data_IF_162162495684
#
_entry.id   IF_162162495684
#
_cell.length_a   1.000
_cell.length_b   1.000
_cell.length_c   1.000
_cell.angle_alpha   90.00
_cell.angle_beta   90.00
_cell.angle_gamma   90.00
#
_symmetry.space_group_name_H-M   'P 1'
#
loop_
_entity.id
_entity.type
_entity.pdbx_description
1 polymer ?
#
# COMPACT_ATOMS: atom_id res chain seq x y z
N UNK A 1 26.44 44.44 -6.49
CA UNK A 1 26.88 43.06 -6.04
C UNK A 1 26.76 42.18 -4.45
N UNK A 2 27.44 42.49 -3.79
CA UNK A 2 27.60 41.69 -2.41
C UNK A 2 26.52 41.52 -1.87
N UNK A 3 25.80 42.42 -1.92
CA UNK A 3 24.06 42.22 -1.13
C UNK A 3 22.99 41.72 -1.83
N UNK A 4 23.93 40.86 -3.40
CA UNK A 4 22.17 40.42 -3.44
C UNK A 4 23.16 38.64 -3.56
N UNK A 5 24.07 38.36 -3.72
CA UNK A 5 24.74 36.94 -3.21
C UNK A 5 24.32 36.92 -1.52
N UNK A 6 24.63 38.09 -0.57
CA UNK A 6 24.50 37.21 0.27
C UNK A 6 22.77 37.25 0.40
N UNK A 7 22.05 37.66 0.01
CA UNK A 7 20.50 37.53 -0.37
C UNK A 7 20.23 36.24 -0.86
N UNK A 8 20.62 35.43 -1.89
CA UNK A 8 20.73 34.39 -2.81
C UNK A 8 21.14 32.78 -1.55
N UNK A 9 22.16 33.63 -0.84
CA UNK A 9 23.21 32.59 0.04
C UNK A 9 21.82 32.36 1.42
N UNK A 10 21.68 33.32 2.21
CA UNK A 10 20.17 33.44 2.83
C UNK A 10 19.26 32.24 2.44
N UNK A 11 18.61 32.57 0.92
CA UNK A 11 18.08 32.26 0.69
C UNK A 11 17.92 30.35 0.26
N UNK A 12 19.02 30.05 -0.01
CA UNK A 12 19.06 28.93 -0.18
C UNK A 12 19.77 28.03 0.85
N UNK A 13 19.51 28.75 2.03
CA UNK A 13 19.80 28.79 3.26
C UNK A 13 18.97 28.55 4.00
N UNK A 14 17.62 28.98 3.65
CA UNK A 14 16.17 28.88 4.66
C UNK A 14 15.58 27.96 3.80
N UNK A 15 15.82 27.60 2.39
CA UNK A 15 15.21 26.57 1.52
C UNK A 15 15.60 25.35 1.97
N UNK A 16 16.92 25.20 2.26
CA UNK A 16 17.58 23.76 3.03
C UNK A 16 17.29 23.51 4.35
N UNK A 17 16.96 24.55 5.43
CA UNK A 17 16.30 24.07 6.89
C UNK A 17 14.79 23.88 6.80
N UNK A 18 14.25 24.49 5.33
CA UNK A 18 12.90 23.90 5.66
C UNK A 18 12.32 22.45 5.84
N UNK A 19 10.98 21.97 6.19
CA UNK A 19 10.53 21.21 6.67
C UNK A 19 10.60 19.93 5.44
N UNK A 20 10.64 19.13 5.92
CA UNK A 20 10.28 18.08 4.97
C UNK A 20 9.41 16.57 5.65
N UNK A 21 8.49 16.04 4.90
CA UNK A 21 7.69 15.09 5.14
C UNK A 21 9.06 14.02 6.03
N UNK A 22 8.82 13.85 7.64
CA UNK A 22 9.64 12.67 8.39
C UNK A 22 9.17 11.30 7.22
N UNK A 23 10.24 10.44 7.61
CA UNK A 23 9.87 9.41 7.76
C UNK A 23 10.57 8.88 8.85
N UNK A 24 10.00 8.20 9.84
CA UNK A 24 10.15 7.15 10.94
C UNK A 24 10.40 6.02 10.80
N UNK A 25 10.86 5.26 10.93
CA UNK A 25 10.97 4.02 10.45
C UNK A 25 10.59 2.84 12.23
N UNK A 26 10.89 3.56 12.97
CA UNK A 26 10.47 3.24 14.37
C UNK A 26 9.39 2.29 14.76
N UNK A 27 9.37 0.69 14.85
CA UNK A 27 8.35 0.50 14.76
C UNK A 27 7.99 0.35 16.60
N UNK A 28 6.60 0.74 16.92
CA UNK A 28 5.72 0.36 18.23
C UNK A 28 6.19 -0.97 18.62
N UNK A 29 6.32 -1.23 20.02
CA UNK A 29 5.88 -2.67 20.69
C UNK A 29 4.38 -2.96 20.69
N UNK A 30 3.96 -4.05 19.58
CA UNK A 30 2.86 -4.78 19.30
C UNK A 30 2.83 -5.93 20.04
N UNK A 31 1.83 -6.34 21.07
CA UNK A 31 1.23 -7.24 21.70
C UNK A 31 -0.08 -7.26 21.48
N UNK A 32 0.06 -8.70 20.52
CA UNK A 32 -1.76 -9.02 19.89
C UNK A 32 -2.27 -10.11 21.21
N UNK A 33 -3.50 -9.87 21.44
CA UNK A 33 -4.40 -10.67 22.63
C UNK A 33 -4.79 -12.20 21.73
N UNK A 34 -4.97 -13.02 22.30
CA UNK A 34 -5.96 -14.56 21.74
C UNK A 34 -6.51 -14.23 21.14
N UNK A 35 -7.61 -13.39 21.39
CA UNK A 35 -9.24 -12.95 21.00
C UNK A 35 -8.80 -11.72 19.70
N UNK A 36 -8.08 -12.35 18.44
CA UNK A 36 -8.47 -10.97 17.88
C UNK A 36 -9.76 -10.34 16.69
N UNK A 37 -10.41 -11.15 16.92
CA UNK A 37 -11.55 -10.78 16.45
C UNK A 37 -12.40 -9.01 17.42
N UNK A 38 -11.90 -9.35 18.82
CA UNK A 38 -12.40 -8.20 19.75
C UNK A 38 -11.64 -7.76 19.99
N UNK A 39 -10.08 -7.80 19.15
CA UNK A 39 -8.92 -6.38 19.36
C UNK A 39 -9.59 -5.74 18.54
N UNK A 40 -9.79 -6.21 16.79
CA UNK A 40 -10.11 -5.62 15.69
C UNK A 40 -11.25 -4.51 15.93
N UNK A 41 -12.57 -4.86 16.44
CA UNK A 41 -13.57 -4.42 17.12
C UNK A 41 -13.35 -3.36 18.13
N UNK A 42 -12.56 -3.40 19.10
CA UNK A 42 -12.21 -2.47 20.09
C UNK A 42 -11.02 -1.26 19.01
N UNK A 43 -10.29 -1.60 18.32
CA UNK A 43 -9.65 -0.64 17.76
C UNK A 43 -10.08 -0.20 16.42
N UNK A 44 -11.23 -0.44 15.88
CA UNK A 44 -11.84 0.05 14.97
C UNK A 44 -12.88 0.86 15.70
N UNK A 45 -13.31 0.32 16.59
CA UNK A 45 -14.54 1.19 16.69
C UNK A 45 -14.62 2.03 18.34
N UNK A 46 -12.84 2.69 17.97
CA UNK A 46 -12.71 3.92 18.21
C UNK A 46 -12.87 5.17 17.33
N UNK A 47 -13.42 4.77 16.21
CA UNK A 47 -13.61 5.79 15.36
C UNK A 47 -15.45 5.68 15.21
N UNK A 48 -15.95 6.56 15.06
CA UNK A 48 -17.30 7.02 14.82
C UNK A 48 -17.87 7.11 12.86
N UNK A 49 -16.61 7.45 12.46
CA UNK A 49 -16.95 7.61 10.71
C UNK A 49 -15.98 6.67 9.90
N UNK A 50 -15.71 5.12 10.23
CA UNK A 50 -15.38 4.37 9.37
C UNK A 50 -16.67 4.07 8.35
N UNK A 51 -16.32 4.14 6.93
CA UNK A 51 -17.21 3.76 6.06
C UNK A 51 -17.32 2.55 6.43
N UNK A 52 -18.58 1.96 6.25
CA UNK A 52 -19.05 0.46 6.45
C UNK A 52 -18.24 -0.74 5.45
N UNK A 53 -17.65 -1.40 5.76
CA UNK A 53 -17.16 -2.62 4.95
C UNK A 53 -16.23 -2.33 4.47
N UNK A 54 -15.09 -1.26 5.17
CA UNK A 54 -13.67 -0.61 5.43
C UNK A 54 -12.92 -0.98 6.22
N UNK A 55 -13.67 -1.41 7.35
CA UNK A 55 -13.30 -2.05 8.79
C UNK A 55 -11.75 -3.27 8.52
N UNK A 56 -10.51 -2.93 9.18
CA UNK A 56 -10.16 -4.37 9.73
C UNK A 56 -10.50 -5.17 10.12
N UNK A 57 -10.71 -6.72 8.95
CA UNK A 57 -11.56 -7.70 9.56
C UNK A 57 -10.31 -8.73 8.88
N UNK A 58 -10.82 -9.88 10.15
CA UNK A 58 -10.62 -11.25 9.26
C UNK A 58 -11.40 -12.36 9.09
N UNK A 59 -11.11 -12.74 7.80
CA UNK A 59 -12.59 -13.56 7.42
C UNK A 59 -11.68 -15.05 7.48
N UNK A 60 -12.40 -15.61 8.25
CA UNK A 60 -12.06 -16.96 8.74
C UNK A 60 -12.06 -18.11 7.50
N UNK A 61 -11.88 -18.78 7.21
CA UNK A 61 -12.02 -20.21 6.27
C UNK A 61 -12.72 -21.11 7.00
N UNK A 62 -12.56 -21.08 8.52
CA UNK A 62 -13.10 -22.12 9.16
C UNK A 62 -13.72 -21.90 10.55
N UNK A 63 -13.23 -22.21 11.50
CA UNK A 63 -13.67 -21.82 12.93
C UNK A 63 -12.67 -20.15 13.41
N UNK A 64 -13.08 -19.21 14.41
CA UNK A 64 -12.40 -18.24 14.28
C UNK A 64 -11.19 -18.77 15.27
N UNK A 65 -10.56 -18.16 15.44
CA UNK A 65 -9.08 -18.73 16.14
C UNK A 65 -8.16 -19.88 16.02
N UNK A 66 -8.99 -20.38 14.53
CA UNK A 66 -8.08 -21.81 14.10
C UNK A 66 -7.47 -21.18 12.68
N UNK A 67 -5.93 -21.72 13.21
CA UNK A 67 -4.99 -21.34 11.96
C UNK A 67 -5.26 -22.07 10.96
N UNK A 68 -4.79 -21.60 9.88
CA UNK A 68 -4.76 -22.22 8.60
C UNK A 68 -3.05 -22.76 8.05
N UNK A 69 -3.11 -23.71 7.02
CA UNK A 69 -1.59 -23.88 6.59
C UNK A 69 -0.85 -22.49 5.89
N UNK A 70 -1.89 -21.49 5.56
CA UNK A 70 -1.66 -20.62 4.88
C UNK A 70 -2.78 -19.27 5.30
N UNK A 71 -2.05 -18.35 5.55
CA UNK A 71 -2.88 -16.67 5.70
C UNK A 71 -2.55 -15.93 4.71
N UNK A 72 -3.55 -14.96 4.08
CA UNK A 72 -3.45 -14.10 3.54
C UNK A 72 -3.68 -12.80 3.90
N UNK A 73 -2.49 -11.94 3.58
CA UNK A 73 -2.74 -10.35 4.58
C UNK A 73 -2.92 -9.27 2.89
N UNK A 74 -4.01 -8.69 3.19
CA UNK A 74 -4.05 -7.72 2.59
C UNK A 74 -3.88 -5.97 2.56
N UNK A 75 -3.29 -5.55 1.86
CA UNK A 75 -2.79 -3.70 1.77
C UNK A 75 -3.13 -3.22 0.82
N UNK A 76 -4.04 -2.34 1.25
CA UNK A 76 -4.69 -1.95 0.24
C UNK A 76 -3.83 -0.50 -0.38
N UNK A 77 -4.35 0.35 -1.64
CA UNK A 77 -3.47 1.43 -2.00
C UNK A 77 -4.22 2.79 -1.50
N UNK A 78 -3.37 3.99 -1.53
CA UNK A 78 -3.88 5.58 -1.59
C UNK A 78 -5.25 5.60 -1.91
N UNK A 79 -6.03 6.60 -1.19
CA UNK A 79 -7.01 6.62 -0.58
C UNK A 79 -8.17 5.40 -1.16
N UNK A 80 -7.44 4.41 -1.63
CA UNK A 80 -8.17 2.97 -1.36
C UNK A 80 -9.03 2.48 0.12
N UNK A 81 -9.82 1.52 -0.43
CA UNK A 81 -9.93 0.60 0.89
C UNK A 81 -9.29 -0.97 -0.04
N UNK A 82 -9.77 -1.84 1.32
CA UNK A 82 -10.09 -3.44 0.92
C UNK A 82 -11.32 -3.81 -0.64
N UNK A 83 -11.94 -2.74 -0.03
CA UNK A 83 -12.63 -2.75 -1.69
C UNK A 83 -12.23 -2.28 -2.86
N UNK A 84 -11.22 -2.08 -3.23
CA UNK A 84 -10.64 -1.66 -4.65
C UNK A 84 -10.34 -3.29 -5.16
N UNK A 85 -10.21 -4.04 -4.91
CA UNK A 85 -9.93 -5.77 -5.66
C UNK A 85 -10.70 -6.18 -5.53
N UNK A 86 -11.52 -6.34 -4.26
CA UNK A 86 -12.73 -6.97 -4.16
C UNK A 86 -13.31 -7.78 -4.94
N UNK A 87 -13.77 -8.71 -5.22
CA UNK A 87 -13.08 -9.87 -4.33
C UNK A 87 -11.85 -10.65 -4.25
N UNK A 88 -10.70 -9.88 -4.99
CA UNK A 88 -9.97 -10.97 -5.40
C UNK A 88 -9.62 -11.61 -4.05
N UNK A 89 -8.94 -11.50 -3.44
CA UNK A 89 -8.37 -12.24 -2.09
C UNK A 89 -9.71 -12.71 -1.48
N UNK A 90 -10.89 -12.72 -1.00
CA UNK A 90 -11.82 -13.40 -0.97
C UNK A 90 -11.89 -14.78 -1.89
N UNK A 91 -11.87 -14.38 -3.00
CA UNK A 91 -11.37 -15.70 -4.03
C UNK A 91 -10.09 -16.32 -3.85
N UNK A 92 -9.01 -15.87 -3.44
CA UNK A 92 -8.03 -16.49 -3.59
C UNK A 92 -7.73 -17.72 -2.29
N UNK A 93 -8.18 -16.56 -0.47
CA UNK A 93 -8.51 -17.32 0.19
C UNK A 93 -9.29 -18.68 0.41
N UNK A 94 -10.21 -18.35 -0.32
CA UNK A 94 -11.71 -19.86 -0.71
C UNK A 94 -10.59 -20.97 -1.24
N UNK A 95 -9.82 -20.12 -2.23
CA UNK A 95 -9.07 -21.72 -2.87
C UNK A 95 -8.27 -22.11 -2.32
N UNK A 96 -7.54 -21.66 -1.44
CA UNK A 96 -6.38 -21.86 -0.53
C UNK A 96 -6.89 -22.61 0.80
N UNK A 97 -7.99 -22.07 1.03
CA UNK A 97 -8.08 -22.65 2.14
C UNK A 97 -7.87 -22.04 3.31
N UNK A 98 -7.68 -20.18 3.15
CA UNK A 98 -6.81 -19.59 3.77
C UNK A 98 -7.74 -19.14 4.52
N UNK A 99 -7.33 -18.19 5.70
CA UNK A 99 -7.66 -17.16 6.82
C UNK A 99 -7.04 -15.94 6.19
N UNK A 100 -7.78 -15.12 5.94
CA UNK A 100 -7.65 -13.52 5.41
C UNK A 100 -7.45 -12.39 6.32
N UNK A 101 -6.97 -11.67 6.28
CA UNK A 101 -6.49 -10.51 6.97
C UNK A 101 -6.93 -9.10 6.10
N UNK A 102 -7.71 -8.32 5.98
CA UNK A 102 -8.21 -7.32 5.71
C UNK A 102 -7.23 -6.11 6.33
N UNK A 103 -6.28 -5.06 6.24
CA UNK A 103 -5.61 -4.13 6.80
C UNK A 103 -6.62 -2.80 6.14
N UNK A 104 -6.88 -1.89 7.21
CA UNK A 104 -7.15 -0.43 7.01
C UNK A 104 -6.14 0.36 7.46
N UNK A 105 -5.01 0.83 6.31
CA UNK A 105 -4.32 1.99 6.50
C UNK A 105 -4.86 3.45 7.47
N UNK A 106 -4.10 3.52 8.35
CA UNK A 106 -4.58 4.62 9.50
C UNK A 106 -4.93 5.79 8.45
N UNK A 107 -5.76 6.49 8.95
CA UNK A 107 -6.53 7.56 7.93
C UNK A 107 -7.83 6.87 6.88
N UNK A 108 -7.65 6.12 6.15
CA UNK A 108 -8.42 5.78 5.01
C UNK A 108 -9.65 4.63 5.48
N UNK A 109 -10.38 4.56 4.40
CA UNK A 109 -11.40 4.31 4.96
C UNK A 109 -12.81 5.65 6.09
N UNK A 110 -12.71 6.63 5.92
CA UNK A 110 -13.18 7.44 7.12
C UNK A 110 -13.33 8.86 5.97
N UNK A 111 -13.18 9.36 6.65
CA UNK A 111 -12.88 11.22 5.84
C UNK A 111 -12.05 11.61 5.44
N UNK A 112 -12.01 12.53 4.88
CA UNK A 112 -10.44 13.27 3.92
C UNK A 112 -9.72 13.47 4.96
N UNK A 113 -10.53 14.18 5.57
CA UNK A 113 -9.26 14.49 6.84
C UNK A 113 -9.05 13.89 7.59
N UNK A 114 -9.20 12.75 7.87
CA UNK A 114 -8.50 11.42 8.78
C UNK A 114 -7.13 11.02 7.88
N UNK A 115 -7.77 10.97 6.42
CA UNK A 115 -6.29 10.94 5.88
C UNK A 115 -5.00 11.86 6.01
N UNK A 116 -5.08 12.93 6.00
CA UNK A 116 -4.13 13.60 6.52
C UNK A 116 -3.62 13.83 7.80
N UNK A 117 -4.29 13.10 8.57
CA UNK A 117 -3.32 12.40 10.25
C UNK A 117 -2.47 11.72 10.09
N UNK A 118 -2.32 10.43 9.13
CA UNK A 118 -1.60 9.61 9.06
C UNK A 118 -0.32 9.91 8.91
N UNK A 119 1.03 9.01 9.03
CA UNK A 119 2.22 9.25 8.95
C UNK A 119 2.74 8.25 8.21
N UNK A 120 4.25 8.59 7.69
CA UNK A 120 4.58 6.72 6.58
C UNK A 120 5.06 6.07 8.42
N UNK A 121 5.66 6.64 9.43
CA UNK A 121 5.44 5.57 10.58
C UNK A 121 4.00 5.04 10.59
N UNK A 122 2.88 5.45 10.83
CA UNK A 122 1.44 4.69 11.21
C UNK A 122 1.20 3.69 9.88
N UNK A 123 1.81 3.76 9.09
CA UNK A 123 1.63 3.20 7.57
C UNK A 123 2.49 1.67 7.82
N UNK A 124 3.49 1.87 8.58
CA UNK A 124 4.55 0.75 8.69
C UNK A 124 4.65 0.40 9.62
N UNK A 125 3.54 0.87 10.86
CA UNK A 125 3.23 -0.12 11.86
C UNK A 125 2.01 -0.78 11.37
N UNK A 126 0.87 -0.34 11.34
CA UNK A 126 -0.55 -0.96 10.25
C UNK A 126 0.61 -2.09 9.21
N UNK A 127 1.42 -1.99 8.85
CA UNK A 127 1.99 -3.07 7.66
C UNK A 127 2.32 -4.18 8.70
N UNK A 128 3.97 -3.86 10.29
CA UNK A 128 3.79 -4.54 10.69
C UNK A 128 2.90 -5.80 11.38
N UNK A 129 1.43 -4.87 11.94
CA UNK A 129 0.46 -5.42 12.32
C UNK A 129 -0.09 -6.31 11.78
N UNK A 130 -0.39 -6.05 10.21
CA UNK A 130 -0.84 -7.04 9.29
C UNK A 130 0.04 -8.21 9.49
N UNK A 131 1.08 -8.10 9.50
CA UNK A 131 1.89 -9.61 9.54
C UNK A 131 1.82 -10.04 10.34
N UNK A 132 2.37 -9.45 11.75
CA UNK A 132 2.11 -9.90 13.00
C UNK A 132 0.15 -11.14 13.31
N UNK A 133 -0.82 -10.46 12.35
CA UNK A 133 -1.94 -11.01 12.38
C UNK A 133 -1.87 -12.08 11.51
N UNK A 134 -1.65 -12.15 10.40
CA UNK A 134 -1.04 -12.81 9.23
C UNK A 134 -0.22 -14.17 10.04
N UNK A 135 0.41 -14.20 10.65
CA UNK A 135 1.08 -15.17 11.65
C UNK A 135 0.50 -15.79 12.56
N UNK A 136 -0.35 -15.12 13.28
CA UNK A 136 -1.02 -15.62 14.09
C UNK A 136 -2.39 -16.03 13.39
N UNK A 137 -2.98 -16.13 12.16
CA UNK A 137 -4.20 -17.30 11.56
C UNK A 137 -3.73 -17.98 10.65
N UNK A 138 -2.36 -18.04 10.11
CA UNK A 138 -1.72 -19.04 9.53
C UNK A 138 -0.53 -19.70 10.06
N UNK A 139 0.03 -20.59 8.99
CA UNK A 139 1.50 -21.02 9.42
C UNK A 139 2.40 -20.52 8.96
N UNK A 140 2.05 -20.40 7.77
CA UNK A 140 2.40 -19.30 6.63
C UNK A 140 1.71 -18.09 6.46
N UNK A 141 2.37 -16.76 5.85
CA UNK A 141 1.91 -15.82 5.28
C UNK A 141 2.14 -15.32 4.28
N UNK A 142 1.18 -15.18 3.13
CA UNK A 142 1.37 -14.40 1.84
C UNK A 142 0.73 -13.17 1.96
N UNK A 143 1.65 -12.24 1.40
CA UNK A 143 1.31 -10.93 1.42
C UNK A 143 0.88 -10.25 0.43
N UNK A 144 -0.75 -9.95 0.07
CA UNK A 144 -1.01 -9.07 -1.13
C UNK A 144 -1.07 -7.56 -1.18
N UNK A 145 -0.36 -7.00 -1.67
CA UNK A 145 -0.54 -5.38 -1.55
C UNK A 145 -0.12 -4.41 -3.26
N UNK A 146 -1.20 -3.83 -2.91
CA UNK A 146 -1.54 -2.68 -4.49
C UNK A 146 -1.19 -1.61 -4.12
N UNK A 147 -1.16 -0.71 -5.44
CA UNK A 147 -0.35 0.41 -5.04
C UNK A 147 1.25 0.93 -3.99
N UNK A 148 0.05 1.81 -3.35
CA UNK A 148 0.63 2.37 -2.36
C UNK A 148 0.96 0.98 -0.84
N UNK A 149 0.36 -0.18 -1.21
CA UNK A 149 -0.06 -1.26 -0.10
C UNK A 149 1.39 -2.10 -0.94
N UNK A 150 1.37 -2.20 -2.02
CA UNK A 150 2.90 -2.74 -2.35
C UNK A 150 4.44 -1.95 -2.19
N UNK A 151 4.05 -1.09 -2.17
CA UNK A 151 5.14 -0.17 -1.72
C UNK A 151 5.45 -0.84 0.18
N UNK A 152 4.29 -0.74 0.61
CA UNK A 152 4.66 -1.13 2.28
C UNK A 152 4.80 -2.90 2.40
N UNK A 153 4.40 -3.18 1.12
CA UNK A 153 4.80 -4.71 1.34
C UNK A 153 6.31 -4.67 0.67
N UNK A 154 6.90 -4.29 -0.34
CA UNK A 154 8.00 -4.06 -0.67
C UNK A 154 9.16 -3.53 0.61
N UNK A 155 8.40 -2.48 1.02
CA UNK A 155 9.55 -2.16 2.54
C UNK A 155 9.50 -3.38 4.02
N UNK A 156 8.17 -4.46 3.62
CA UNK A 156 8.22 -5.40 4.52
C UNK A 156 9.27 -6.32 4.06
N UNK A 157 9.00 -7.07 3.03
CA UNK A 157 10.12 -8.11 2.71
C UNK A 157 11.04 -7.84 2.31
N UNK A 158 11.83 -6.41 2.89
CA UNK A 158 12.97 -5.75 3.03
C UNK A 158 13.78 -6.27 4.51
N UNK A 159 12.82 -6.48 5.38
CA UNK A 159 13.13 -6.59 7.34
C UNK A 159 14.01 -8.04 7.13
N UNK A 160 14.47 -8.31 8.22
CA UNK A 160 14.70 -9.58 8.72
C UNK A 160 13.20 -10.57 9.28
N UNK A 161 13.31 -11.71 9.87
CA UNK A 161 12.62 -12.53 10.31
C UNK A 161 11.00 -12.80 9.27
N UNK A 162 11.80 -13.29 8.13
CA UNK A 162 10.35 -13.33 7.10
C UNK A 162 10.27 -15.02 6.85
N UNK A 163 10.96 -16.05 7.48
CA UNK A 163 11.28 -17.28 7.08
C UNK A 163 9.72 -17.95 7.19
N UNK A 164 8.59 -17.57 7.47
CA UNK A 164 7.13 -17.86 7.66
C UNK A 164 6.86 -16.97 6.69
N UNK A 165 7.09 -15.98 5.95
CA UNK A 165 6.44 -15.42 4.68
C UNK A 165 6.45 -16.45 3.42
N UNK A 166 5.36 -16.57 2.91
CA UNK A 166 5.53 -17.58 1.97
C UNK A 166 6.25 -17.23 0.39
N UNK A 167 4.71 -15.48 0.03
CA UNK A 167 5.28 -15.05 -0.99
C UNK A 167 4.70 -14.05 -0.93
N UNK A 168 5.48 -12.31 -1.72
CA UNK A 168 4.91 -10.75 -1.35
C UNK A 168 3.89 -10.90 -3.14
N UNK A 169 2.82 -10.52 -2.94
CA UNK A 169 2.59 -10.28 -4.62
C UNK A 169 2.38 -9.14 -4.15
N UNK A 170 2.87 -8.34 -5.48
CA UNK A 170 3.00 -6.61 -5.67
C UNK A 170 2.09 -6.27 -7.01
N UNK A 171 0.95 -5.39 -6.93
CA UNK A 171 -0.27 -5.34 -8.26
C UNK A 171 0.42 -3.56 -8.24
N UNK A 172 0.36 -3.28 -9.31
CA UNK A 172 0.55 -1.95 -9.90
C UNK A 172 1.78 -1.14 -8.38
N UNK A 173 2.46 -1.95 -8.01
CA UNK A 173 3.55 -1.13 -7.09
C UNK A 173 3.53 0.15 -7.40
N UNK A 174 3.93 1.32 -6.00
CA UNK A 174 3.78 2.50 -6.61
C UNK A 174 5.10 2.70 -6.19
N UNK A 175 6.46 2.70 -6.98
CA UNK A 175 7.71 2.78 -6.85
C UNK A 175 7.95 4.32 -7.35
N UNK A 176 7.02 4.82 -8.23
CA UNK A 176 6.77 6.72 -8.32
C UNK A 176 5.82 6.81 -8.85
N UNK A 177 4.86 8.15 -8.47
CA UNK A 177 3.49 8.14 -9.53
C UNK A 177 4.06 8.13 -10.94
N UNK A 178 3.15 8.58 -11.60
CA UNK A 178 3.41 8.85 -13.24
C UNK A 178 3.91 10.41 -13.20
N UNK A 179 2.87 11.25 -12.38
CA UNK A 179 3.98 12.41 -12.50
C UNK A 179 4.77 12.53 -11.60
N UNK A 180 5.65 13.21 -12.48
CA UNK A 180 7.35 13.38 -11.46
C UNK A 180 6.69 14.73 -10.71
N UNK A 181 6.22 15.21 -10.94
CA UNK A 181 5.87 16.33 -10.02
C UNK A 181 6.16 16.08 -8.67
N UNK A 182 4.81 14.85 -8.54
CA UNK A 182 5.12 15.10 -7.09
C UNK A 182 6.52 14.33 -6.34
N UNK A 183 7.41 14.27 -6.99
CA UNK A 183 8.43 14.29 -6.27
C UNK A 183 8.66 15.92 -5.07
N UNK A 184 8.34 16.77 -5.59
CA UNK A 184 8.39 18.04 -4.96
C UNK A 184 7.95 17.79 -3.47
N UNK A 185 6.62 16.78 -2.89
CA UNK A 185 6.09 16.82 -1.88
C UNK A 185 7.25 15.97 -0.61
N UNK A 186 8.47 15.94 -1.58
CA UNK A 186 9.70 15.21 -0.52
C UNK A 186 10.76 16.27 -0.32
N UNK A 187 10.75 17.23 -1.17
CA UNK A 187 11.63 18.48 -0.79
C UNK A 187 11.69 19.30 0.49
N UNK A 188 12.31 20.25 0.91
CA UNK A 188 12.12 21.07 1.99
C UNK A 188 10.62 22.07 1.45
N UNK A 189 10.01 22.39 1.92
CA UNK A 189 8.86 22.98 2.17
C UNK A 189 7.70 22.73 1.03
N UNK A 190 8.09 21.53 0.64
CA UNK A 190 7.50 20.48 0.14
C UNK A 190 5.95 20.79 -0.18
N UNK A 191 5.18 20.85 1.37
CA UNK A 191 4.49 20.61 1.33
C UNK A 191 3.34 21.74 1.25
N UNK A 192 3.92 22.87 1.41
CA UNK A 192 3.55 24.31 1.23
C UNK A 192 3.92 24.63 -0.47
N UNK A 193 5.06 24.23 -1.12
CA UNK A 193 5.21 24.39 -2.51
C UNK A 193 3.96 23.61 -2.84
N UNK A 194 3.76 22.16 -2.93
CA UNK A 194 2.43 21.45 -3.34
C UNK A 194 1.32 22.17 -3.29
N UNK A 195 0.91 22.92 -1.85
CA UNK A 195 -0.44 23.52 -1.71
C UNK A 195 -0.57 24.84 -2.53
N UNK A 196 0.21 25.64 -3.21
CA UNK A 196 0.29 26.27 -3.96
C UNK A 196 0.27 26.03 -5.38
N UNK A 197 0.87 25.33 -5.73
CA UNK A 197 0.75 25.08 -6.88
C UNK A 197 -0.99 24.63 -7.42
N UNK A 198 -1.32 23.40 -6.39
CA UNK A 198 -2.36 22.33 -6.62
C UNK A 198 -3.60 22.17 -5.77
N UNK A 199 -3.60 23.63 -4.81
CA UNK A 199 -4.36 24.06 -3.66
C UNK A 199 -4.43 23.21 -2.51
N UNK A 200 -5.40 23.11 -1.45
CA UNK A 200 -5.34 23.00 -0.29
C UNK A 200 -5.74 21.69 -0.65
N UNK A 201 -6.62 20.90 -1.05
CA UNK A 201 -7.45 20.04 -1.28
C UNK A 201 -7.38 19.42 -2.85
N UNK A 202 -7.13 18.21 -2.65
CA UNK A 202 -7.45 16.80 -3.84
C UNK A 202 -8.55 16.31 -3.87
N UNK A 203 -9.23 16.66 -5.25
CA UNK A 203 -10.81 16.45 -5.71
C UNK A 203 -10.62 15.27 -6.64
N UNK A 204 -11.34 14.31 -6.91
CA UNK A 204 -11.58 13.28 -8.03
C UNK A 204 -13.32 12.88 -8.45
N UNK A 205 -13.11 13.01 -9.75
CA UNK A 205 -14.36 12.52 -9.72
C UNK A 205 -14.57 11.01 -9.59
N UNK A 206 -16.07 10.60 -8.74
CA UNK A 206 -16.10 9.19 -9.30
C UNK A 206 -16.30 8.46 -10.61
N UNK A 207 -15.69 7.15 -11.10
CA UNK A 207 -16.12 6.84 -11.79
C UNK A 207 -17.42 5.65 -12.12
N UNK A 208 -17.66 5.42 -11.03
CA UNK A 208 -19.08 5.14 -10.71
C UNK A 208 -19.45 5.02 -9.09
N UNK A 209 -20.55 4.45 -8.54
CA UNK A 209 -20.96 4.11 -7.23
C UNK A 209 -19.87 3.38 -6.00
N UNK A 210 -19.27 2.53 -6.29
CA UNK A 210 -18.72 1.96 -5.73
C UNK A 210 -17.33 3.10 -5.59
N UNK A 211 -16.50 3.60 -5.99
CA UNK A 211 -15.41 3.95 -6.76
C UNK A 211 -15.78 5.57 -5.39
N UNK A 212 -16.87 5.59 -5.74
CA UNK A 212 -17.25 7.21 -5.04
C UNK A 212 -17.50 6.96 -3.67
N UNK A 213 -17.81 5.75 -3.16
CA UNK A 213 -17.66 5.29 -1.67
C UNK A 213 -16.91 4.32 -0.95
N UNK A 214 -15.77 3.95 -1.71
CA UNK A 214 -14.69 3.15 -1.20
C UNK A 214 -13.42 3.43 -1.55
N UNK A 215 -13.39 4.91 -2.09
CA UNK A 215 -12.50 5.93 -2.24
C UNK A 215 -12.35 6.69 -1.04
N UNK A 216 -11.29 7.72 -0.54
CA UNK A 216 -11.56 8.89 -0.18
C UNK A 216 -11.23 9.82 -1.51
N UNK A 217 -11.93 10.59 -2.05
CA UNK A 217 -12.21 10.92 -3.59
C UNK A 217 -11.89 12.95 -2.95
N UNK A 218 -11.96 13.26 -1.54
CA UNK A 218 -11.87 14.44 -1.00
C UNK A 218 -10.86 14.67 -0.04
N UNK A 219 -9.73 15.14 -0.45
CA UNK A 219 -8.89 15.07 0.96
C UNK A 219 -7.68 16.16 0.96
N UNK A 220 -7.10 17.13 1.87
CA UNK A 220 -6.32 17.89 2.17
C UNK A 220 -5.00 17.43 1.17
N UNK A 221 -4.21 18.28 0.67
CA UNK A 221 -2.87 17.82 -0.03
C UNK A 221 -2.07 17.64 0.75
N UNK A 222 -1.84 17.70 1.99
CA UNK A 222 -0.71 17.27 2.65
C UNK A 222 -1.25 15.88 3.24
N UNK A 223 -2.12 15.17 2.32
CA UNK A 223 -2.27 13.58 2.82
C UNK A 223 -1.56 12.61 2.07
N UNK A 224 -0.96 13.63 0.88
CA UNK A 224 -0.07 13.02 -0.43
C UNK A 224 1.29 13.00 0.73
N UNK A 225 1.80 13.51 1.63
CA UNK A 225 2.98 13.50 1.94
C UNK A 225 3.50 11.98 2.64
N UNK A 226 2.82 11.15 3.64
CA UNK A 226 2.95 10.09 3.39
C UNK A 226 3.24 9.55 2.94
N UNK A 227 3.17 9.16 1.85
CA UNK A 227 2.84 8.57 0.06
C UNK A 227 3.83 8.82 -0.03
N UNK A 228 4.42 9.75 -0.60
CA UNK A 228 5.97 10.40 -1.11
C UNK A 228 6.81 10.17 -0.03
N UNK A 229 6.70 9.85 1.20
CA UNK A 229 7.64 9.69 2.37
C UNK A 229 7.78 8.16 2.32
N UNK A 230 7.07 7.19 1.82
CA UNK A 230 7.37 5.85 1.66
C UNK A 230 7.81 5.68 0.36
N UNK A 231 7.55 6.19 -0.74
CA UNK A 231 8.05 5.98 -1.78
C UNK A 231 9.19 6.57 -1.68
N UNK A 232 9.35 7.42 -1.12
CA UNK A 232 10.87 7.61 -0.91
C UNK A 232 11.78 6.61 0.12
N UNK A 233 11.56 6.02 1.16
CA UNK A 233 11.48 5.35 2.14
C UNK A 233 12.29 4.14 0.91
N UNK A 234 11.18 3.37 0.57
CA UNK A 234 11.55 2.21 -0.41
C UNK A 234 12.51 2.66 -1.31
N UNK A 235 12.91 3.84 -2.05
CA UNK A 235 13.30 4.14 -3.12
C UNK A 235 15.56 4.40 -2.26
N UNK A 236 15.33 4.19 -1.25
CA UNK A 236 16.44 4.21 -0.85
C UNK A 236 16.74 2.68 0.28
N UNK A 237 16.14 2.00 0.22
CA UNK A 237 16.19 0.26 0.81
C UNK A 237 16.96 -0.18 -0.62
N UNK A 238 17.74 -0.92 -0.03
CA UNK A 238 18.46 -2.02 -1.00
C UNK A 238 18.16 -3.33 -1.46
N UNK A 239 17.23 -3.08 -2.41
CA UNK A 239 16.13 -4.40 -2.46
C UNK A 239 16.55 -5.79 -2.74
N UNK A 240 17.83 -6.00 -3.26
CA UNK A 240 19.18 -7.19 -3.24
C UNK A 240 19.07 -7.82 -1.64
N UNK A 241 18.24 -7.00 -0.89
CA UNK A 241 18.26 -8.22 0.71
C UNK A 241 16.86 -8.61 1.08
N UNK A 242 16.04 -8.24 -0.45
CA UNK A 242 15.05 -9.25 -0.46
C UNK A 242 15.02 -10.57 -0.79
N UNK A 243 14.75 -11.41 0.31
CA UNK A 243 15.24 -13.14 -0.63
C UNK A 243 14.30 -13.70 -0.37
N UNK A 244 12.76 -13.53 0.03
CA UNK A 244 11.58 -14.28 -0.14
C UNK A 244 10.62 -14.21 -1.28
N UNK A 245 10.19 -15.36 -2.03
CA UNK A 245 9.53 -14.95 -3.33
C UNK A 245 8.61 -13.34 -3.83
N UNK A 246 8.65 -12.68 -4.57
CA UNK A 246 7.93 -11.76 -4.90
C UNK A 246 7.57 -12.21 -6.44
N UNK A 247 6.37 -12.06 -6.68
CA UNK A 247 5.52 -11.43 -8.07
C UNK A 247 4.95 -10.25 -7.68
N UNK A 248 5.13 -9.31 -9.08
CA UNK A 248 4.66 -8.16 -9.77
C UNK A 248 4.03 -8.43 -11.13
N UNK A 249 2.67 -8.11 -10.43
CA UNK A 249 1.42 -7.77 -11.69
C UNK A 249 1.69 -6.07 -12.28
N UNK A 250 1.76 -5.90 -13.05
CA UNK A 250 1.45 -4.73 -13.25
C UNK A 250 0.87 -4.10 -14.71
N UNK A 251 0.66 -3.23 -15.19
CA UNK A 251 0.26 -2.74 -16.47
C UNK A 251 1.25 -1.90 -17.06
N UNK A 252 1.67 -1.97 -18.49
CA UNK A 252 2.75 -1.12 -19.41
C UNK A 252 2.29 0.07 -19.26
N UNK A 253 0.77 0.50 -19.34
CA UNK A 253 -0.12 1.62 -19.75
C UNK A 253 -0.55 2.05 -18.23
N UNK A 254 0.32 2.13 -17.53
CA UNK A 254 -0.62 2.44 -16.16
C UNK A 254 -0.15 4.07 -15.90
N UNK A 255 -1.24 5.05 -16.15
CA UNK A 255 -1.71 6.30 -15.83
C UNK A 255 -1.43 6.84 -14.30
N UNK A 256 -1.46 6.13 -13.35
CA UNK A 256 -1.28 6.65 -12.25
C UNK A 256 0.26 6.47 -11.34
N UNK A 257 1.16 5.44 -11.74
CA UNK A 257 2.38 5.26 -11.19
C UNK A 257 3.04 4.91 -12.96
N UNK A 258 4.21 5.07 -12.79
CA UNK A 258 5.26 4.88 -13.25
C UNK A 258 5.60 3.41 -13.42
N UNK A 259 5.32 2.54 -14.33
CA UNK A 259 5.42 1.15 -14.57
C UNK A 259 6.67 0.61 -14.97
N UNK A 260 7.49 1.82 -15.33
CA UNK A 260 9.29 1.20 -15.56
C UNK A 260 10.20 1.66 -14.21
N UNK A 261 9.50 2.08 -13.39
CA UNK A 261 9.88 1.75 -11.72
C UNK A 261 9.70 0.82 -11.02
N UNK A 262 8.49 0.08 -11.52
CA UNK A 262 8.10 -1.39 -11.03
C UNK A 262 9.52 -2.56 -12.25
N UNK A 263 8.93 -2.17 -13.19
CA UNK A 263 10.47 -2.85 -13.59
C UNK A 263 11.91 -2.69 -13.21
N UNK A 264 12.74 -1.85 -12.69
CA UNK A 264 13.70 -1.49 -12.42
C UNK A 264 13.98 -1.85 -11.06
N UNK A 265 13.11 -1.64 -9.97
CA UNK A 265 12.71 -2.44 -8.64
C UNK A 265 12.74 -4.14 -9.16
N UNK A 266 11.95 -4.64 -9.78
CA UNK A 266 12.13 -6.34 -10.14
C UNK A 266 14.12 -6.45 -10.58
N UNK A 267 14.20 -5.55 -11.40
CA UNK A 267 15.85 -5.77 -11.65
C UNK A 267 16.60 -6.51 -10.32
N UNK A 268 16.56 -5.17 -9.50
CA UNK A 268 17.50 -5.06 -7.86
C UNK A 268 16.60 -5.73 -7.02
N UNK A 269 15.69 -6.78 -7.22
CA UNK A 269 15.74 -7.59 -6.50
C UNK A 269 15.97 -9.23 -6.55
N UNK A 270 17.63 -9.05 -7.06
CA UNK A 270 18.70 -10.07 -7.05
C UNK A 270 18.77 -11.48 -6.63
N UNK A 271 18.35 -11.70 -5.18
CA UNK A 271 18.23 -12.69 -4.35
C UNK A 271 16.94 -13.02 -3.88
N UNK A 272 15.91 -12.70 -4.89
CA UNK A 272 14.67 -13.28 -4.92
C UNK A 272 14.35 -13.84 -5.66
N UNK A 273 13.62 -15.42 -4.86
CA UNK A 273 13.12 -16.32 -6.09
C UNK A 273 11.60 -15.14 -6.50
N UNK A 274 11.28 -15.08 -7.71
CA UNK A 274 10.97 -13.55 -8.62
C UNK A 274 10.82 -13.91 -9.66
N UNK A 275 9.18 -13.47 -9.96
CA UNK A 275 7.85 -13.68 -11.70
C UNK A 275 7.88 -12.08 -11.52
N UNK A 276 7.93 -11.63 -12.67
CA UNK A 276 7.22 -10.04 -13.25
C UNK A 276 6.12 -10.79 -13.95
N UNK A 277 4.55 -9.96 -14.21
CA UNK A 277 3.84 -10.11 -15.13
C UNK A 277 3.45 -9.03 -15.66
N UNK A 278 3.48 -8.51 -17.21
CA UNK A 278 2.86 -7.32 -17.49
C UNK A 278 1.40 -8.19 -17.86
N UNK A 279 -0.11 -6.90 -17.78
CA UNK A 279 -1.25 -7.51 -18.11
C UNK A 279 -0.94 -6.45 -19.30
N UNK A 280 -1.05 -6.96 -20.59
CA UNK A 280 -1.30 -5.66 -21.92
C UNK A 280 -2.97 -5.75 -22.38
N UNK A 281 -3.88 -5.83 -21.22
CA UNK A 281 -5.02 -5.75 -21.24
C UNK A 281 -5.57 -3.79 -20.94
N UNK A 282 -5.96 -3.22 -21.65
CA UNK A 282 -6.70 -1.92 -21.20
C UNK A 282 -7.77 -2.54 -19.41
N UNK A 283 -7.32 -1.80 -18.43
CA UNK A 283 -7.94 -2.45 -17.20
C UNK A 283 -8.01 -1.33 -16.38
N UNK A 284 -9.47 -0.73 -16.62
CA UNK A 284 -10.27 0.45 -15.99
C UNK A 284 -10.16 1.56 -16.88
N UNK A 285 -10.29 2.33 -16.22
CA UNK A 285 -10.14 3.90 -16.79
C UNK A 285 -8.81 4.48 -16.55
N UNK A 286 -7.68 4.01 -15.94
CA UNK A 286 -5.85 4.37 -15.55
C UNK A 286 -5.47 3.27 -15.61
N UNK A 287 -5.80 1.59 -16.00
CA UNK A 287 -5.03 0.85 -16.11
C UNK A 287 -3.91 0.58 -14.83
N UNK A 288 -4.71 1.34 -13.67
CA UNK A 288 -3.99 0.96 -12.38
C UNK A 288 -4.46 -0.26 -11.64
N UNK A 289 -5.53 -0.48 -11.37
CA UNK A 289 -6.43 -1.38 -10.27
C UNK A 289 -6.83 -2.40 -11.27
N UNK A 290 -5.68 -3.66 -11.23
CA UNK A 290 -6.03 -4.70 -12.23
C UNK A 290 -6.92 -5.62 -11.63
N UNK A 291 -7.75 -5.59 -10.59
CA UNK A 291 -8.58 -6.50 -10.39
C UNK A 291 -9.87 -5.62 -9.72
N UNK A 292 -11.12 -6.48 -9.43
CA UNK A 292 -12.09 -6.07 -8.73
C UNK A 292 -13.25 -5.56 -9.55
N UNK A 293 -14.46 -5.26 -8.92
CA UNK A 293 -15.73 -5.30 -9.41
C UNK A 293 -16.31 -4.12 -9.38
N UNK A 294 -15.53 -2.93 -8.93
CA UNK A 294 -15.80 -1.99 -9.00
C UNK A 294 -14.88 -1.05 -10.20
N UNK A 295 -13.81 -1.49 -10.77
CA UNK A 295 -12.90 -1.17 -11.68
C UNK A 295 -12.64 -1.87 -12.76
N UNK A 296 -12.37 -3.28 -12.44
CA UNK A 296 -12.02 -4.13 -13.70
C UNK A 296 -12.37 -5.49 -13.24
N UNK A 297 -13.94 -5.24 -13.07
CA UNK A 297 -14.51 -7.22 -12.86
C UNK A 297 -14.00 -7.79 -14.07
N UNK A 298 -13.73 -7.93 -15.29
CA UNK A 298 -13.17 -8.59 -16.30
C UNK A 298 -11.96 -9.91 -15.89
N UNK A 299 -11.11 -8.71 -14.98
CA UNK A 299 -9.98 -8.99 -14.80
C UNK A 299 -9.65 -9.92 -13.49
N UNK A 300 -10.51 -9.93 -12.29
CA UNK A 300 -10.24 -10.61 -10.96
C UNK A 300 -9.81 -12.04 -11.55
N UNK A 301 -10.66 -12.96 -12.18
CA UNK A 301 -9.77 -14.38 -12.27
C UNK A 301 -9.03 -14.54 -13.03
N UNK A 302 -8.44 -13.79 -13.88
CA UNK A 302 -7.17 -13.80 -14.63
C UNK A 302 -6.03 -13.32 -13.96
N UNK A 303 -6.22 -11.86 -13.04
CA UNK A 303 -5.11 -11.98 -11.88
C UNK A 303 -5.24 -13.08 -10.85
N UNK A 304 -6.81 -13.60 -10.21
CA UNK A 304 -6.39 -14.92 -9.01
C UNK A 304 -5.61 -16.12 -9.66
N UNK A 305 -6.07 -16.11 -10.87
CA UNK A 305 -5.11 -17.54 -11.91
C UNK A 305 -3.79 -16.99 -11.71
N UNK A 306 -3.33 -15.85 -11.85
CA UNK A 306 -1.54 -15.49 -11.76
C UNK A 306 -1.13 -15.79 -10.60
N UNK A 307 -1.99 -15.30 -9.85
CA UNK A 307 -1.36 -15.60 -7.77
C UNK A 307 -1.76 -16.89 -7.69
N UNK A 308 -2.46 -17.58 -8.09
CA UNK A 308 -2.33 -19.60 -7.64
C UNK A 308 -1.86 -19.76 -8.37
N UNK A 309 -0.99 -19.52 -9.51
CA UNK A 309 0.04 -20.30 -10.46
C UNK A 309 1.14 -20.25 -9.10
N UNK A 310 1.79 -18.94 -9.12
CA UNK A 310 2.59 -18.17 -8.28
C UNK A 310 2.70 -18.94 -7.00
N UNK A 311 1.82 -18.77 -6.43
CA UNK A 311 1.44 -19.29 -4.75
C UNK A 311 2.19 -20.88 -4.49
N UNK A 312 1.16 -21.66 -5.65
CA UNK A 312 1.24 -23.04 -5.38
C UNK A 312 2.17 -23.54 -5.72
N UNK A 313 2.84 -22.88 -6.71
CA UNK A 313 4.05 -23.65 -6.85
C UNK A 313 5.33 -23.65 -5.44
N UNK A 314 5.35 -22.86 -4.89
CA UNK A 314 5.86 -22.48 -3.67
C UNK A 314 5.28 -23.24 -2.59
N UNK A 315 4.05 -23.63 -2.38
CA UNK A 315 3.59 -24.49 -0.94
C UNK A 315 4.17 -25.90 -1.07
#
# INVERSE_FOLDING_TARGET
MGYLIAFVVVAIAVFWVGPRVKIDTTLRPLTLPSDLDSYLAESEGRFDDIVPDTEKTIIWAGKPGQKTAVSIIYLHGFSATRQETAPLSDKLAAELGANLFYTRFTGHGRTGQAMAEATVNDWLNDTSEALEIGRRIGEKVIVIGVSTGATAATWLAAQSNLADVLAFVLISPNYAPHDRSASILTWPWGEKIATAFIGPYRDWEASNEGHGRFWTLHYPTKALLPMMGLVKLVSQIELSRITRPVLIIYSPQDEVVNPERARAAFAQMSRADKQIIATNRAVGENNHVLAGDITAPDKTDEIMEMILAFVRARM
#
